data_IF_458850946649
#
_entry.id   IF_458850946649
#
_cell.length_a   1.000
_cell.length_b   1.000
_cell.length_c   1.000
_cell.angle_alpha   90.00
_cell.angle_beta   90.00
_cell.angle_gamma   90.00
#
_symmetry.space_group_name_H-M   'P 1'
#
loop_
_entity.id
_entity.type
_entity.pdbx_description
1 polymer ?
#
# COMPACT_ATOMS: atom_id res chain seq x y z
N UNK A 1 28.75 17.10 9.25
CA UNK A 1 28.74 18.27 8.58
C UNK A 1 27.60 19.38 8.60
N UNK A 2 28.09 20.83 7.89
CA UNK A 2 26.69 21.74 7.21
C UNK A 2 27.00 22.32 6.35
N UNK A 3 25.66 22.36 5.98
CA UNK A 3 26.11 22.82 4.24
C UNK A 3 24.85 24.16 4.28
N UNK A 4 25.62 24.77 4.31
CA UNK A 4 24.70 26.17 4.60
C UNK A 4 24.78 26.88 2.89
N UNK A 5 23.56 26.91 2.74
CA UNK A 5 22.92 27.67 1.30
C UNK A 5 22.55 26.30 0.43
N UNK A 6 22.26 26.57 -1.11
CA UNK A 6 21.87 25.69 -1.74
C UNK A 6 22.86 24.72 -2.38
N UNK A 7 22.65 23.60 -2.48
CA UNK A 7 23.39 22.29 -2.68
C UNK A 7 22.36 22.01 -4.21
N UNK A 8 22.75 22.69 -5.11
CA UNK A 8 21.65 22.12 -6.46
C UNK A 8 22.86 21.18 -7.53
N UNK A 9 22.77 20.51 -7.76
CA UNK A 9 22.83 18.96 -8.76
C UNK A 9 21.95 18.95 -9.88
N UNK A 10 21.16 19.97 -10.13
CA UNK A 10 20.28 19.73 -11.44
C UNK A 10 21.31 19.47 -12.63
N UNK A 11 21.12 18.14 -12.95
CA UNK A 11 21.30 17.48 -14.35
C UNK A 11 22.71 17.11 -14.35
N UNK A 12 23.88 17.23 -13.08
CA UNK A 12 24.69 16.76 -12.66
C UNK A 12 24.93 15.70 -13.18
N UNK A 13 26.37 15.14 -13.83
CA UNK A 13 26.49 14.02 -14.26
C UNK A 13 27.53 13.58 -12.92
N UNK A 14 27.93 12.91 -12.17
CA UNK A 14 28.85 12.72 -11.09
C UNK A 14 28.67 10.77 -11.19
N UNK A 15 29.99 10.33 -11.85
CA UNK A 15 30.01 8.99 -12.07
C UNK A 15 30.56 8.15 -10.40
N UNK A 16 30.17 8.98 -9.33
CA UNK A 16 30.72 8.58 -7.78
C UNK A 16 29.80 8.21 -7.13
N UNK A 17 29.90 8.00 -6.00
CA UNK A 17 29.01 8.46 -4.53
C UNK A 17 29.00 9.82 -4.48
N UNK A 18 27.65 10.05 -3.76
CA UNK A 18 27.54 11.26 -2.84
C UNK A 18 27.39 11.36 -1.69
N UNK A 19 28.65 11.49 -0.83
CA UNK A 19 28.24 11.13 0.59
C UNK A 19 28.42 12.22 1.63
N UNK A 20 26.81 12.53 2.19
CA UNK A 20 26.50 13.82 2.95
C UNK A 20 25.77 13.54 3.98
N UNK A 21 26.59 12.40 5.08
CA UNK A 21 25.97 11.65 6.03
C UNK A 21 26.29 12.51 7.32
N UNK A 22 25.32 12.56 8.13
CA UNK A 22 25.26 13.08 9.71
C UNK A 22 25.57 14.92 9.00
N UNK A 23 25.09 15.54 8.49
CA UNK A 23 25.24 16.57 7.63
C UNK A 23 24.01 17.46 8.17
N UNK A 24 23.97 18.53 8.24
CA UNK A 24 22.65 19.53 8.23
C UNK A 24 22.59 20.12 7.29
N UNK A 25 21.31 20.99 6.56
CA UNK A 25 21.11 21.36 5.22
C UNK A 25 20.41 22.62 5.86
N UNK A 26 20.97 24.52 5.40
CA UNK A 26 19.98 24.96 5.28
C UNK A 26 18.91 25.50 4.21
N UNK A 27 18.89 24.70 3.02
CA UNK A 27 18.50 24.82 1.82
C UNK A 27 17.63 23.20 1.50
N UNK A 28 17.04 23.31 0.63
CA UNK A 28 16.39 22.02 0.02
C UNK A 28 17.74 21.53 -0.93
N UNK A 29 18.14 20.41 -0.72
CA UNK A 29 19.14 19.90 -1.94
C UNK A 29 18.30 19.64 -2.95
N UNK A 30 18.74 19.55 -4.45
CA UNK A 30 18.53 19.63 -5.28
C UNK A 30 19.29 18.65 -6.74
N UNK A 31 18.48 17.52 -7.06
CA UNK A 31 19.32 16.66 -7.63
C UNK A 31 18.50 15.94 -8.89
N UNK A 32 17.46 16.82 -8.74
CA UNK A 32 16.84 17.16 -10.60
C UNK A 32 17.39 16.30 -11.49
N UNK A 33 17.01 14.83 -12.46
CA UNK A 33 17.63 14.49 -13.58
C UNK A 33 19.26 14.39 -13.40
N UNK A 34 19.68 14.37 -12.54
CA UNK A 34 20.89 14.14 -11.98
C UNK A 34 21.48 12.99 -11.98
N UNK A 35 22.53 12.09 -12.45
CA UNK A 35 22.79 11.15 -12.76
C UNK A 35 24.32 10.53 -11.84
N UNK A 36 24.22 9.97 -10.88
CA UNK A 36 24.92 9.58 -9.95
C UNK A 36 25.28 8.18 -9.85
N UNK A 37 26.25 7.89 -8.82
CA UNK A 37 26.08 5.95 -8.26
C UNK A 37 25.33 5.69 -6.77
N UNK A 38 25.48 6.77 -5.78
CA UNK A 38 24.96 6.43 -4.76
C UNK A 38 24.76 7.53 -4.15
N UNK A 39 23.76 7.97 -3.07
CA UNK A 39 23.55 9.21 -2.64
C UNK A 39 23.21 8.46 -1.30
N UNK A 40 24.24 8.94 -0.10
CA UNK A 40 24.12 8.94 1.10
C UNK A 40 23.60 9.96 2.00
N UNK A 41 22.52 9.95 2.66
CA UNK A 41 21.96 10.99 3.53
C UNK A 41 21.79 10.66 5.11
N UNK A 42 22.40 9.48 5.54
CA UNK A 42 21.93 8.96 6.64
C UNK A 42 22.35 9.48 7.70
N UNK A 43 21.52 10.11 8.91
CA UNK A 43 21.82 10.79 10.04
C UNK A 43 21.29 11.68 9.86
N UNK A 44 21.35 12.89 8.30
CA UNK A 44 20.93 14.27 8.14
C UNK A 44 19.93 14.62 8.95
N UNK A 45 19.97 16.01 8.92
CA UNK A 45 18.59 16.98 8.95
C UNK A 45 18.54 17.63 7.82
N UNK A 46 17.25 17.31 6.98
CA UNK A 46 16.91 18.36 6.10
C UNK A 46 15.75 19.09 5.84
N UNK A 47 15.71 20.12 5.29
CA UNK A 47 14.56 20.72 4.55
C UNK A 47 13.66 19.85 4.13
N UNK A 48 14.11 19.05 3.36
CA UNK A 48 13.08 18.43 2.05
C UNK A 48 14.57 17.80 1.14
N UNK A 49 13.94 17.44 0.14
CA UNK A 49 15.17 16.71 -1.26
C UNK A 49 14.17 16.59 -2.31
N UNK A 50 14.71 17.77 -3.69
CA UNK A 50 14.13 17.70 -4.75
C UNK A 50 15.43 16.42 -5.46
N UNK A 51 14.61 15.14 -5.86
CA UNK A 51 15.42 14.70 -6.47
C UNK A 51 15.15 13.65 -7.78
N UNK A 52 13.63 14.35 -8.53
CA UNK A 52 12.52 14.12 -9.49
C UNK A 52 13.88 13.99 -10.70
N UNK A 53 13.35 12.65 -11.29
CA UNK A 53 13.81 12.01 -12.39
C UNK A 53 15.51 11.70 -12.16
N UNK A 54 15.54 11.68 -10.99
CA UNK A 54 17.21 10.94 -10.33
C UNK A 54 17.54 9.97 -11.10
N UNK A 55 18.68 9.48 -11.81
CA UNK A 55 19.18 8.30 -12.08
C UNK A 55 19.91 7.84 -11.36
N UNK A 56 20.47 6.68 -10.32
CA UNK A 56 21.56 6.18 -9.36
C UNK A 56 21.80 4.85 -9.95
N UNK A 57 22.76 4.61 -10.48
CA UNK A 57 23.00 2.99 -10.50
C UNK A 57 23.06 1.74 -9.67
N UNK A 58 23.44 2.61 -7.91
CA UNK A 58 22.99 2.16 -6.99
C UNK A 58 21.81 2.41 -6.11
N UNK A 59 21.62 3.26 -4.92
CA UNK A 59 20.56 3.22 -4.09
C UNK A 59 20.60 5.02 -3.56
N UNK A 60 19.74 4.97 -2.75
CA UNK A 60 19.87 6.22 -2.18
C UNK A 60 19.07 6.17 -0.66
N UNK A 61 20.41 6.25 0.01
CA UNK A 61 19.88 6.14 1.66
C UNK A 61 19.28 7.50 2.49
N UNK A 62 19.01 7.59 3.40
CA UNK A 62 18.39 8.27 4.17
C UNK A 62 18.25 7.78 5.56
N UNK A 63 18.79 6.32 6.05
CA UNK A 63 18.89 5.95 7.34
C UNK A 63 18.74 6.54 8.24
N UNK A 64 18.19 6.86 9.58
CA UNK A 64 17.93 7.19 10.54
C UNK A 64 17.87 9.12 10.31
N UNK A 65 17.59 9.53 8.72
CA UNK A 65 17.27 11.19 8.70
C UNK A 65 16.61 11.73 9.46
N UNK A 66 16.15 13.03 9.51
CA UNK A 66 15.50 13.92 9.98
C UNK A 66 15.27 14.86 8.90
N UNK A 67 13.90 14.75 8.21
CA UNK A 67 13.10 15.66 7.35
C UNK A 67 12.33 16.29 7.85
N UNK A 68 11.81 17.56 7.29
CA UNK A 68 11.31 18.61 7.67
C UNK A 68 10.00 18.94 6.55
N UNK A 69 10.58 18.64 5.54
CA UNK A 69 9.37 18.84 4.21
C UNK A 69 9.42 17.55 3.56
N UNK A 70 9.26 17.83 2.19
CA UNK A 70 8.82 17.05 1.21
C UNK A 70 10.13 15.99 0.83
N UNK A 71 10.23 14.93 0.47
CA UNK A 71 11.17 14.41 -0.07
C UNK A 71 10.56 13.76 -1.61
N UNK A 72 10.98 14.10 -2.87
CA UNK A 72 10.76 14.23 -4.07
C UNK A 72 11.80 13.20 -5.25
N UNK A 73 10.78 12.15 -5.41
CA UNK A 73 11.90 11.38 -6.36
C UNK A 73 10.95 10.62 -7.48
N UNK A 74 10.03 11.78 -7.87
CA UNK A 74 8.97 10.94 -9.08
C UNK A 74 9.72 10.78 -10.05
N UNK A 75 9.71 9.94 -10.96
CA UNK A 75 9.81 9.31 -12.41
C UNK A 75 11.35 9.30 -12.44
N UNK A 76 11.81 8.99 -10.65
CA UNK A 76 13.46 8.45 -10.29
C UNK A 76 13.47 7.27 -10.98
N UNK A 77 14.74 6.95 -11.50
CA UNK A 77 15.33 5.47 -11.79
C UNK A 77 16.29 4.74 -10.78
N UNK A 78 16.61 3.79 -9.66
CA UNK A 78 17.95 3.34 -8.91
C UNK A 78 17.70 2.25 -8.91
N UNK A 79 19.16 1.80 -9.47
CA UNK A 79 19.85 0.09 -9.49
C UNK A 79 19.63 -0.11 -8.65
N UNK A 80 19.44 0.44 -7.51
CA UNK A 80 19.56 -0.23 -6.07
C UNK A 80 18.33 0.59 -5.18
N UNK A 81 18.30 0.23 -4.12
CA UNK A 81 17.43 0.73 -2.88
C UNK A 81 17.20 2.05 -2.49
N UNK A 82 16.04 2.39 -2.11
CA UNK A 82 15.63 3.31 -1.41
C UNK A 82 15.11 3.27 0.36
N UNK A 83 16.36 4.00 0.80
CA UNK A 83 16.44 3.32 2.22
C UNK A 83 15.96 4.61 3.13
N UNK A 84 15.07 4.58 3.94
CA UNK A 84 14.46 5.62 4.94
C UNK A 84 14.15 4.60 6.31
N UNK A 85 14.92 3.33 6.19
CA UNK A 85 15.10 2.95 7.70
C UNK A 85 15.30 3.33 9.15
N UNK A 86 14.13 3.84 10.08
CA UNK A 86 14.37 4.45 11.28
C UNK A 86 14.51 6.17 10.93
N UNK A 87 14.32 6.31 9.52
CA UNK A 87 14.17 7.59 9.57
C UNK A 87 12.57 8.74 9.75
N UNK A 88 12.73 10.16 10.40
CA UNK A 88 11.94 10.70 10.64
C UNK A 88 11.26 12.12 9.29
N UNK A 89 10.13 11.67 8.81
CA UNK A 89 10.04 12.86 7.53
C UNK A 89 8.77 13.23 7.78
N UNK A 90 8.75 14.89 8.06
CA UNK A 90 7.43 15.28 8.83
C UNK A 90 6.58 16.38 7.79
N UNK A 91 6.02 16.32 6.79
CA UNK A 91 5.48 17.57 6.35
C UNK A 91 3.48 17.57 6.45
N UNK A 92 3.28 17.63 7.60
CA UNK A 92 1.59 17.69 8.10
C UNK A 92 0.88 17.92 6.97
N UNK A 93 -0.12 16.99 6.66
CA UNK A 93 -1.33 17.54 5.91
C UNK A 93 -0.92 17.87 4.50
N UNK A 94 0.02 17.58 3.76
CA UNK A 94 0.72 17.69 2.56
C UNK A 94 1.51 16.45 2.06
N UNK A 95 1.90 16.15 0.93
CA UNK A 95 2.74 15.04 0.62
C UNK A 95 4.13 14.89 1.02
N UNK A 96 4.56 13.98 1.92
CA UNK A 96 5.95 13.96 2.87
C UNK A 96 6.82 12.80 1.78
N UNK A 97 6.61 12.20 1.12
CA UNK A 97 7.46 11.28 0.21
C UNK A 97 6.48 11.18 -1.02
N UNK A 98 7.09 11.85 -2.05
CA UNK A 98 6.40 11.41 -3.19
C UNK A 98 7.32 10.86 -4.60
N UNK A 99 6.97 9.53 -4.74
CA UNK A 99 7.95 8.93 -5.21
C UNK A 99 7.38 8.28 -6.45
N UNK A 100 6.13 8.85 -7.12
CA UNK A 100 5.24 8.05 -8.11
C UNK A 100 6.54 8.24 -10.07
N UNK A 101 5.98 7.22 -10.47
CA UNK A 101 6.35 6.42 -11.14
C UNK A 101 8.31 5.90 -11.33
N UNK A 102 8.85 5.68 -9.85
CA UNK A 102 9.87 5.63 -9.12
C UNK A 102 10.32 4.08 -9.48
N UNK A 103 11.39 3.85 -10.16
CA UNK A 103 11.76 2.41 -10.74
C UNK A 103 12.89 2.68 -9.94
N UNK A 104 12.72 0.81 -9.17
CA UNK A 104 13.96 0.49 -8.20
C UNK A 104 13.96 -0.88 -7.88
N UNK A 105 15.07 -0.91 -7.27
CA UNK A 105 15.09 -2.77 -6.37
C UNK A 105 14.45 -2.93 -5.34
N UNK A 106 14.56 -1.99 -4.18
CA UNK A 106 13.98 -2.55 -3.21
C UNK A 106 13.40 -0.99 -2.25
N UNK A 107 12.13 -0.95 -1.47
CA UNK A 107 11.97 0.09 -1.03
C UNK A 107 12.04 -0.22 0.65
N UNK A 108 12.81 0.45 1.36
CA UNK A 108 12.90 -0.07 2.95
C UNK A 108 12.74 1.59 4.09
N UNK A 109 11.89 0.97 4.56
CA UNK A 109 10.72 2.20 5.35
C UNK A 109 10.94 1.66 6.93
N UNK A 110 11.41 0.38 7.37
CA UNK A 110 11.28 -0.39 8.44
C UNK A 110 11.24 0.73 10.28
N UNK A 111 10.58 1.00 10.83
CA UNK A 111 10.51 1.49 11.73
C UNK A 111 10.40 3.28 11.53
N UNK A 112 10.79 3.50 10.16
CA UNK A 112 10.28 4.81 9.41
C UNK A 112 8.99 5.60 10.31
N UNK A 113 8.71 6.79 10.66
CA UNK A 113 7.54 7.71 10.84
C UNK A 113 7.74 9.02 9.82
N UNK A 114 6.77 8.74 9.25
CA UNK A 114 6.08 10.00 7.92
C UNK A 114 4.84 10.57 8.51
N UNK A 115 4.58 11.59 9.04
CA UNK A 115 3.82 12.82 8.75
C UNK A 115 3.30 13.54 7.55
N UNK A 116 2.64 13.06 7.03
CA UNK A 116 1.82 13.56 5.68
C UNK A 116 1.75 12.41 5.08
N UNK A 117 1.22 12.53 3.20
CA UNK A 117 0.98 11.35 2.60
C UNK A 117 2.07 10.72 1.78
N UNK A 118 2.65 9.51 1.86
CA UNK A 118 2.95 8.56 0.88
C UNK A 118 2.59 8.04 0.07
N UNK A 119 3.06 8.84 -1.24
CA UNK A 119 2.82 8.37 -2.14
C UNK A 119 4.19 7.58 -3.46
N UNK A 120 3.88 6.61 -4.00
CA UNK A 120 4.30 6.03 -4.97
C UNK A 120 3.70 5.23 -6.34
N UNK A 121 2.55 6.06 -6.71
CA UNK A 121 1.79 5.57 -7.75
C UNK A 121 2.52 5.14 -9.13
N UNK A 122 1.93 4.55 -9.24
CA UNK A 122 2.89 3.78 -10.78
C UNK A 122 3.91 3.11 -10.47
N UNK A 123 4.91 2.85 -9.47
CA UNK A 123 5.90 2.77 -9.01
C UNK A 123 6.11 1.34 -9.55
N UNK A 124 7.36 0.47 -9.83
CA UNK A 124 7.90 -0.53 -10.04
C UNK A 124 9.01 -0.74 -9.29
N UNK A 125 8.58 -2.02 -8.32
CA UNK A 125 9.71 -2.34 -6.83
C UNK A 125 9.95 -3.93 -7.15
N UNK A 126 11.01 -4.00 -7.96
CA UNK A 126 11.62 -5.14 -8.29
C UNK A 126 12.26 -6.19 -7.57
N UNK A 127 12.12 -5.86 -5.45
CA UNK A 127 12.22 -6.74 -4.68
C UNK A 127 11.05 -6.41 -3.67
N UNK A 128 11.35 -6.05 -2.83
CA UNK A 128 10.43 -5.68 -1.66
C UNK A 128 9.99 -4.46 -1.27
N UNK A 129 9.22 -4.04 -0.96
CA UNK A 129 8.00 -2.99 -0.03
C UNK A 129 8.42 -3.63 1.37
N UNK A 130 9.54 -2.83 2.11
CA UNK A 130 8.59 -3.05 3.32
C UNK A 130 8.58 -2.21 4.57
N UNK A 131 7.36 -2.36 5.26
CA UNK A 131 7.25 -1.05 6.06
C UNK A 131 7.15 -1.69 7.52
N UNK A 132 7.69 -2.59 7.88
CA UNK A 132 7.81 -3.35 9.23
C UNK A 132 8.04 -2.66 10.10
N UNK A 133 6.91 -2.31 11.21
CA UNK A 133 7.49 -1.21 12.46
C UNK A 133 7.17 0.31 11.60
N UNK A 134 6.82 0.55 10.59
CA UNK A 134 6.48 2.13 10.24
C UNK A 134 5.37 2.84 10.67
N UNK A 135 5.30 3.77 10.74
CA UNK A 135 4.11 4.59 11.19
C UNK A 135 4.04 5.50 10.29
N UNK A 136 3.08 5.83 9.40
CA UNK A 136 2.52 6.58 8.16
C UNK A 136 1.05 7.76 8.45
N UNK A 137 1.20 8.77 9.00
CA UNK A 137 0.04 9.16 9.33
C UNK A 137 -0.05 10.50 8.36
N UNK A 138 -1.38 10.35 8.00
CA UNK A 138 -1.79 11.54 7.15
C UNK A 138 -3.51 10.86 7.34
N UNK A 139 -4.68 11.77 8.07
CA UNK A 139 -5.57 10.68 8.61
C UNK A 139 -6.51 12.08 8.08
N UNK A 140 -6.57 12.58 7.33
CA UNK A 140 -7.82 13.51 5.93
C UNK A 140 -7.52 13.14 4.88
N UNK A 141 -6.50 12.04 4.75
CA UNK A 141 -6.36 11.77 3.53
C UNK A 141 -5.75 9.78 3.76
N UNK A 142 -5.57 9.84 2.36
CA UNK A 142 -4.49 8.45 1.87
C UNK A 142 -2.83 8.50 2.24
N UNK A 143 -2.74 7.88 4.08
CA UNK A 143 -1.73 8.24 4.44
C UNK A 143 -0.53 7.28 3.18
N UNK A 144 -0.84 6.04 2.56
CA UNK A 144 -0.21 5.33 1.76
C UNK A 144 -0.63 4.67 0.39
N UNK A 145 -0.47 5.60 -0.92
CA UNK A 145 -0.72 5.76 -1.98
C UNK A 145 -0.16 4.89 -3.03
N UNK A 146 -0.83 3.66 -3.22
CA UNK A 146 0.03 2.50 -4.18
C UNK A 146 -0.71 2.28 -4.78
N UNK A 147 -1.47 2.65 -5.72
CA UNK A 147 -2.11 2.70 -6.78
C UNK A 147 -1.01 2.73 -7.91
N UNK A 148 -1.97 1.61 -8.56
CA UNK A 148 -0.82 0.44 -9.71
C UNK A 148 0.08 0.36 -9.71
N UNK A 149 1.30 0.49 -8.26
CA UNK A 149 2.07 -0.08 -7.99
C UNK A 149 2.73 -1.51 -8.37
N UNK A 150 3.44 -1.59 -8.49
CA UNK A 150 4.21 -3.22 -8.92
C UNK A 150 4.93 -3.51 -7.63
N UNK A 151 4.88 -4.52 -6.97
CA UNK A 151 5.99 -4.84 -6.79
C UNK A 151 6.20 -6.56 -6.60
N UNK A 152 7.33 -7.15 -7.52
CA UNK A 152 7.67 -8.20 -7.46
C UNK A 152 8.01 -9.14 -6.44
N UNK A 153 8.19 -8.35 -5.61
CA UNK A 153 8.79 -9.36 -4.33
C UNK A 153 7.79 -8.84 -3.36
N UNK A 154 8.06 -8.91 -1.92
CA UNK A 154 6.91 -8.86 -0.65
C UNK A 154 6.65 -7.44 -0.13
N UNK A 155 5.01 -7.23 0.12
CA UNK A 155 5.01 -6.07 0.60
C UNK A 155 4.55 -6.46 2.24
N UNK A 156 5.39 -5.59 2.84
CA UNK A 156 5.70 -5.78 4.43
C UNK A 156 4.74 -4.91 5.23
N UNK A 157 3.55 -5.13 5.71
CA UNK A 157 2.69 -4.71 6.40
C UNK A 157 2.60 -5.32 7.88
N UNK A 158 3.80 -5.21 8.59
CA UNK A 158 3.73 -6.39 9.99
C UNK A 158 4.58 -5.82 11.05
N UNK A 159 4.99 -6.47 12.00
CA UNK A 159 5.75 -5.91 13.15
C UNK A 159 5.28 -4.82 13.94
N UNK A 160 3.91 -3.86 14.22
CA UNK A 160 3.55 -2.77 14.74
C UNK A 160 3.69 -1.33 13.27
N UNK A 161 3.37 -2.15 12.29
CA UNK A 161 3.01 -0.89 11.18
C UNK A 161 2.06 -0.44 11.46
N UNK A 162 1.64 0.73 11.48
CA UNK A 162 0.93 1.65 11.66
C UNK A 162 0.08 2.72 10.37
N UNK A 163 -0.69 2.71 9.97
CA UNK A 163 -1.44 3.39 8.99
C UNK A 163 -2.50 4.00 9.28
N UNK A 164 -2.14 5.24 9.96
CA UNK A 164 -3.62 6.14 10.09
C UNK A 164 -3.60 7.15 8.71
N UNK A 165 -4.89 6.40 8.16
CA UNK A 165 -5.51 6.98 6.89
C UNK A 165 -5.80 6.18 5.92
N UNK A 166 -5.61 6.51 4.94
CA UNK A 166 -6.15 5.16 3.97
C UNK A 166 -4.83 4.81 3.92
N UNK A 167 -5.16 3.05 3.61
CA UNK A 167 -4.04 2.27 2.42
C UNK A 167 -4.87 2.21 0.84
N UNK A 168 -4.40 2.63 -0.04
CA UNK A 168 -4.56 2.34 -1.04
C UNK A 168 -4.11 1.76 -2.26
N UNK A 169 -4.49 0.83 -2.17
CA UNK A 169 -3.60 -0.81 -2.95
C UNK A 169 -4.43 -0.99 -4.47
N UNK A 170 -5.45 0.34 -4.63
CA UNK A 170 -6.03 -0.13 -5.86
C UNK A 170 -4.94 -0.21 -7.39
N UNK A 171 -5.50 -1.05 -7.64
CA UNK A 171 -4.57 -1.71 -9.07
C UNK A 171 -3.17 -2.18 -9.02
N UNK A 172 -2.89 -2.54 -7.75
CA UNK A 172 -1.63 -2.61 -7.32
C UNK A 172 -1.51 -3.87 -7.45
N UNK A 173 -0.33 -4.64 -7.57
CA UNK A 173 0.54 -5.85 -7.90
C UNK A 173 1.81 -6.23 -7.18
N UNK A 174 1.21 -7.56 -6.54
CA UNK A 174 2.31 -7.71 -5.08
C UNK A 174 2.59 -9.10 -5.20
N UNK A 175 3.88 -9.75 -5.07
CA UNK A 175 3.94 -10.97 -5.01
C UNK A 175 3.27 -11.98 -3.74
N UNK A 176 3.99 -11.20 -2.87
CA UNK A 176 3.23 -11.64 -1.52
C UNK A 176 2.94 -10.57 -0.13
N UNK A 177 1.96 -10.65 -0.05
CA UNK A 177 1.74 -10.01 1.00
C UNK A 177 1.74 -10.58 2.31
N UNK A 178 2.64 -9.84 3.20
CA UNK A 178 3.31 -9.99 4.45
C UNK A 178 2.67 -9.65 5.58
N UNK A 179 1.55 -9.65 5.97
CA UNK A 179 1.19 -8.45 6.84
C UNK A 179 1.10 -9.24 8.85
N UNK A 180 0.37 -8.70 9.76
CA UNK A 180 -0.24 -9.54 10.79
C UNK A 180 -1.60 -8.46 11.19
N UNK A 181 -2.52 -8.87 12.03
CA UNK A 181 -3.81 -8.58 11.94
C UNK A 181 -3.74 -6.59 13.10
N UNK A 182 -2.23 -6.63 13.74
CA UNK A 182 -2.39 -5.44 14.06
C UNK A 182 -1.83 -4.16 13.90
N UNK A 183 -1.71 -4.86 12.21
CA UNK A 183 -0.95 -4.02 11.40
C UNK A 183 -1.96 -3.60 10.07
N UNK A 184 -3.35 -3.91 10.30
CA UNK A 184 -4.41 -4.01 9.37
C UNK A 184 -4.76 -2.09 9.47
N UNK A 185 -5.00 -1.46 8.74
CA UNK A 185 -5.77 -0.19 8.61
C UNK A 185 -7.20 -0.17 9.46
N UNK A 186 -7.56 0.81 9.91
CA UNK A 186 -8.62 0.88 10.25
C UNK A 186 -10.20 1.04 9.49
N UNK A 187 -11.42 0.31 9.97
CA UNK A 187 -12.23 0.46 9.50
C UNK A 187 -12.79 1.43 8.17
N UNK A 188 -12.68 1.49 7.18
CA UNK A 188 -12.83 2.28 6.30
C UNK A 188 -11.58 3.29 5.08
N UNK A 189 -10.94 2.17 6.02
CA UNK A 189 -9.06 2.70 5.69
C UNK A 189 -8.58 1.97 4.75
N UNK A 190 -9.34 1.03 4.12
CA UNK A 190 -8.48 -0.18 3.22
C UNK A 190 -9.24 0.17 1.92
N UNK A 191 -8.56 -0.20 0.86
CA UNK A 191 -8.72 0.16 -0.68
C UNK A 191 -7.91 -0.72 -1.31
N UNK A 192 -9.11 -2.09 -2.16
CA UNK A 192 -8.38 -3.25 -2.36
C UNK A 192 -8.69 -3.48 -4.06
N UNK A 193 -9.70 -2.54 -4.48
CA UNK A 193 -10.21 -2.76 -5.78
C UNK A 193 -9.23 -3.14 -6.83
N UNK A 194 -9.44 -4.04 -7.64
CA UNK A 194 -8.12 -4.83 -8.51
C UNK A 194 -6.83 -4.71 -7.68
N UNK A 195 -6.85 -5.11 -6.31
CA UNK A 195 -5.39 -5.47 -5.96
C UNK A 195 -5.40 -6.97 -6.34
N UNK A 196 -3.74 -7.06 -6.71
CA UNK A 196 -3.68 -8.39 -6.99
C UNK A 196 -2.52 -9.20 -5.89
N UNK A 197 -2.72 -9.57 -5.45
CA UNK A 197 -1.06 -10.71 -4.81
C UNK A 197 -1.43 -12.49 -4.89
N UNK A 198 0.06 -13.08 -4.69
CA UNK A 198 -0.20 -14.44 -4.97
C UNK A 198 -0.01 -15.14 -4.12
N UNK A 199 0.42 -14.57 -2.53
CA UNK A 199 0.22 -15.65 -1.47
C UNK A 199 0.06 -14.46 -0.53
N UNK A 200 -0.59 -15.19 1.03
CA UNK A 200 -0.41 -14.39 1.98
C UNK A 200 0.13 -15.17 3.04
N UNK A 201 1.15 -14.24 3.66
CA UNK A 201 2.03 -14.58 4.58
C UNK A 201 2.49 -14.12 5.93
N UNK A 202 2.56 -14.95 7.16
CA UNK A 202 2.20 -13.94 8.62
C UNK A 202 1.28 -13.92 9.07
N UNK A 203 0.18 -13.49 8.36
CA UNK A 203 -1.40 -12.71 9.23
C UNK A 203 -2.13 -14.32 9.44
N UNK A 204 -3.08 -13.93 9.71
CA UNK A 204 -4.59 -14.85 9.92
C UNK A 204 -4.67 -15.88 8.55
N UNK A 205 -4.77 -16.75 8.06
CA UNK A 205 -5.04 -17.66 7.43
C UNK A 205 -6.53 -18.50 7.68
N UNK A 206 -7.31 -18.08 7.93
CA UNK A 206 -8.56 -18.53 8.18
C UNK A 206 -9.38 -17.26 7.50
N UNK A 207 -10.96 -17.96 7.27
CA UNK A 207 -11.81 -17.07 6.01
C UNK A 207 -12.08 -16.00 6.64
N UNK A 208 -12.31 -16.44 8.44
CA UNK A 208 -13.70 -15.35 9.07
C UNK A 208 -12.73 -14.34 9.45
N UNK A 209 -11.54 -14.26 9.75
CA UNK A 209 -10.48 -12.94 10.25
C UNK A 209 -10.03 -12.26 8.63
N UNK A 210 -9.99 -13.08 7.48
CA UNK A 210 -9.60 -12.31 6.38
C UNK A 210 -11.06 -11.76 5.86
N UNK A 211 -11.89 -12.16 6.35
CA UNK A 211 -13.01 -11.51 5.04
C UNK A 211 -13.66 -10.54 6.44
N UNK A 212 -13.34 -9.98 7.86
CA UNK A 212 -12.61 -9.13 8.46
C UNK A 212 -11.88 -8.12 8.06
N UNK A 213 -11.06 -8.41 7.49
CA UNK A 213 -9.85 -7.49 6.89
C UNK A 213 -10.28 -6.74 5.46
N UNK A 214 -11.26 -7.69 4.60
CA UNK A 214 -11.86 -6.70 3.60
C UNK A 214 -13.06 -6.00 3.67
N UNK A 215 -13.71 -6.28 4.99
CA UNK A 215 -14.82 -5.31 5.82
C UNK A 215 -14.28 -3.90 6.41
N UNK A 216 -13.01 -4.06 6.04
CA UNK A 216 -12.39 -2.33 6.59
C UNK A 216 -12.02 -1.56 4.85
N UNK A 217 -12.58 -2.06 3.89
CA UNK A 217 -13.00 -1.52 2.75
C UNK A 217 -13.62 -0.68 2.56
N UNK A 218 -14.02 0.40 2.09
CA UNK A 218 -14.78 1.69 1.74
C UNK A 218 -15.52 2.30 0.33
N UNK A 219 -15.94 0.72 -0.37
CA UNK A 219 -16.48 1.49 -1.81
C UNK A 219 -17.26 2.50 -1.83
N UNK A 220 -17.86 2.90 -0.47
CA UNK A 220 -18.92 4.28 -1.27
C UNK A 220 -18.15 5.48 -1.19
N UNK A 221 -16.96 5.44 -1.15
CA UNK A 221 -15.84 6.82 -1.13
C UNK A 221 -15.96 6.56 -2.82
N UNK A 222 -16.17 5.97 -3.62
CA UNK A 222 -16.17 5.82 -4.94
C UNK A 222 -17.44 5.64 -5.92
N UNK A 223 -18.44 5.88 -4.83
CA UNK A 223 -19.92 5.69 -5.67
C UNK A 223 -20.17 4.44 -5.77
N UNK A 224 -19.65 3.44 -5.44
CA UNK A 224 -20.29 1.70 -5.28
C UNK A 224 -20.26 1.41 -3.96
N UNK A 225 -21.28 0.80 -3.79
CA UNK A 225 -21.96 -0.51 -2.97
C UNK A 225 -20.78 -1.47 -2.41
N UNK A 226 -20.18 -2.08 -3.43
CA UNK A 226 -19.59 -3.06 -3.26
C UNK A 226 -18.52 -3.34 -3.74
N UNK A 227 -17.63 -3.69 -3.79
CA UNK A 227 -16.51 -4.59 -4.85
C UNK A 227 -16.10 -5.91 -4.77
N UNK A 228 -16.53 -7.08 -5.55
CA UNK A 228 -16.49 -8.06 -5.72
C UNK A 228 -15.15 -9.02 -5.93
N UNK A 229 -14.21 -8.16 -6.81
CA UNK A 229 -12.84 -8.61 -7.16
C UNK A 229 -11.95 -8.93 -6.04
N UNK A 230 -11.98 -8.17 -4.80
CA UNK A 230 -10.98 -8.62 -3.68
C UNK A 230 -11.33 -9.76 -2.91
N UNK A 231 -12.96 -10.23 -2.36
CA UNK A 231 -13.02 -11.48 -2.28
C UNK A 231 -12.77 -12.41 -3.21
N UNK A 232 -13.17 -12.40 -4.62
CA UNK A 232 -12.54 -13.16 -5.59
C UNK A 232 -10.91 -13.64 -5.39
N UNK A 233 -10.00 -12.41 -5.78
CA UNK A 233 -8.66 -12.43 -5.31
C UNK A 233 -8.58 -13.57 -3.75
N UNK A 234 -9.47 -12.84 -2.70
CA UNK A 234 -8.56 -13.75 -1.52
C UNK A 234 -9.21 -15.30 -1.87
N UNK A 235 -10.26 -15.37 -2.39
CA UNK A 235 -10.98 -16.89 -2.60
C UNK A 235 -10.05 -17.76 -3.53
N UNK A 236 -9.01 -17.20 -5.22
CA UNK A 236 -8.17 -17.64 -5.59
C UNK A 236 -6.98 -17.69 -4.52
N UNK A 237 -6.36 -16.87 -4.05
CA UNK A 237 -5.30 -17.17 -3.05
C UNK A 237 -5.43 -18.24 -2.12
N UNK A 238 -6.39 -18.59 -1.64
CA UNK A 238 -6.64 -19.61 -0.83
C UNK A 238 -6.80 -20.65 -1.05
N UNK A 239 -7.49 -20.92 -2.75
CA UNK A 239 -7.21 -22.40 -3.01
C UNK A 239 -6.15 -22.57 -3.56
N UNK A 240 -5.12 -21.17 -4.09
CA UNK A 240 -3.62 -21.81 -4.92
C UNK A 240 -2.76 -22.47 -3.60
N UNK A 241 -2.71 -21.84 -1.99
CA UNK A 241 -2.49 -22.33 -0.95
C UNK A 241 -2.89 -23.46 -0.22
N UNK A 242 -3.68 -24.12 -1.35
CA UNK A 242 -4.55 -25.49 -0.51
C UNK A 242 -5.84 -25.39 0.43
N UNK A 243 -6.24 -24.31 0.49
CA UNK A 243 -7.59 -23.76 1.64
C UNK A 243 -9.07 -23.63 1.26
N UNK A 244 -9.20 -24.25 0.60
CA UNK A 244 -10.48 -24.81 -0.46
C UNK A 244 -11.76 -24.54 0.31
N UNK A 245 -11.91 -24.95 1.62
CA UNK A 245 -13.07 -24.58 2.22
C UNK A 245 -12.93 -23.18 2.96
N UNK A 246 -11.54 -22.43 3.30
CA UNK A 246 -11.84 -20.90 3.61
C UNK A 246 -12.34 -20.19 1.94
N UNK A 247 -11.45 -20.73 1.14
CA UNK A 247 -11.93 -20.07 -0.10
C UNK A 247 -13.40 -20.28 -0.47
N UNK A 248 -13.98 -21.37 -0.03
CA UNK A 248 -15.32 -21.14 -0.78
C UNK A 248 -16.36 -20.54 0.70
N UNK A 249 -15.88 -20.38 1.75
CA UNK A 249 -16.30 -20.03 2.81
C UNK A 249 -16.61 -17.83 2.04
N UNK A 250 -15.17 -17.97 1.97
CA UNK A 250 -15.40 -15.84 1.55
C UNK A 250 -16.14 -15.83 0.00
N UNK A 251 -16.39 -16.67 -0.95
CA UNK A 251 -17.21 -16.97 -1.85
C UNK A 251 -18.79 -16.85 -1.73
N UNK A 252 -18.96 -17.69 -0.59
CA UNK A 252 -20.29 -17.48 -0.27
C UNK A 252 -20.43 -16.35 0.44
N UNK A 253 -19.79 -15.69 1.70
CA UNK A 253 -20.06 -13.75 2.00
C UNK A 253 -19.75 -13.44 0.82
N UNK A 254 -19.14 -13.33 -0.40
CA UNK A 254 -19.32 -12.77 -1.38
C UNK A 254 -20.87 -12.17 -2.01
N UNK A 255 -21.25 -13.73 -2.18
CA UNK A 255 -22.41 -13.70 -3.37
C UNK A 255 -23.46 -13.08 -1.88
N UNK A 256 -23.31 -13.26 -0.37
CA UNK A 256 -24.21 -12.15 0.56
C UNK A 256 -24.14 -11.13 0.50
N UNK A 257 -22.87 -10.56 0.36
CA UNK A 257 -22.94 -8.98 -0.02
C UNK A 257 -22.99 -8.62 -1.02
N UNK A 258 -23.01 -9.17 -2.59
CA UNK A 258 -23.33 -8.73 -3.16
C UNK A 258 -25.15 -8.53 -3.71
N UNK A 259 -25.44 -9.40 -3.16
CA UNK A 259 -27.21 -9.48 -2.98
C UNK A 259 -27.70 -8.41 -2.12
N UNK A 260 -26.79 -8.01 -1.11
CA UNK A 260 -27.26 -6.87 0.23
C UNK A 260 -27.62 -5.17 -1.19
N UNK A 261 -26.10 -5.64 -1.52
CA UNK A 261 -26.03 -4.44 -2.51
C UNK A 261 -26.89 -3.91 -3.72
N UNK A 262 -27.37 -5.04 -4.21
CA UNK A 262 -27.91 -5.24 -5.23
C UNK A 262 -29.66 -4.44 -4.93
N UNK A 263 -30.03 -5.60 -3.59
CA UNK A 263 -31.00 -5.05 -2.68
C UNK A 263 -31.13 -3.48 -2.51
N UNK A 264 -30.25 -3.12 -2.33
CA UNK A 264 -30.38 -1.75 -2.05
C UNK A 264 -30.36 -0.58 -2.93
N UNK A 265 -30.16 -1.20 -4.30
CA UNK A 265 -29.88 -0.26 -5.61
C UNK A 265 -31.64 -0.37 -5.68
N UNK A 266 -32.27 -1.34 -5.14
CA UNK A 266 -33.68 -1.31 -5.67
C UNK A 266 -34.59 -0.58 -5.38
N UNK A 267 -35.24 0.29 -6.53
CA UNK A 267 -35.70 1.43 -5.94
C UNK A 267 -37.45 1.01 -5.51
N UNK A 268 -38.14 -0.18 -5.55
CA UNK A 268 -39.33 -0.50 -5.24
C UNK A 268 -39.43 -1.25 -3.75
N UNK A 269 -39.61 -1.28 -2.72
CA UNK A 269 -40.11 -1.51 -1.33
C UNK A 269 -40.22 -3.45 -1.76
N UNK A 270 -41.42 -3.29 -2.90
CA UNK A 270 -42.26 -4.70 -3.40
C UNK A 270 -41.21 -5.63 -4.07
N UNK A 271 -39.69 -4.97 -4.53
CA UNK A 271 -38.75 -5.35 -5.63
C UNK A 271 -37.93 -5.96 -4.51
N UNK A 272 -37.61 -4.94 -3.01
CA UNK A 272 -37.10 -5.48 -1.98
C UNK A 272 -37.01 -6.46 -1.34
N UNK A 273 -38.71 -6.54 -1.14
CA UNK A 273 -39.02 -7.78 -0.21
C UNK A 273 -39.06 -9.36 -1.52
N UNK A 274 -39.29 -9.20 -2.36
CA UNK A 274 -38.98 -10.57 -3.17
C UNK A 274 -37.90 -10.41 -3.73
N UNK A 275 -36.69 -9.82 -3.68
CA UNK A 275 -35.22 -10.47 -3.53
C UNK A 275 -34.63 -10.50 -2.06
N UNK A 276 -35.34 -10.37 -1.44
CA UNK A 276 -34.98 -10.72 0.19
C UNK A 276 -35.36 -12.05 0.24
N UNK A 277 -36.75 -12.08 -0.06
CA UNK A 277 -37.15 -13.87 0.15
C UNK A 277 -36.55 -14.92 -0.65
N UNK A 278 -36.08 -14.53 -1.96
CA UNK A 278 -35.51 -15.33 -2.85
C UNK A 278 -34.07 -15.78 -2.39
N UNK A 279 -33.09 -14.52 -1.96
CA UNK A 279 -31.91 -14.61 -1.03
C UNK A 279 -31.92 -15.32 -0.08
N UNK A 280 -33.10 -15.38 0.87
CA UNK A 280 -32.96 -16.07 2.29
C UNK A 280 -33.23 -17.83 2.27
N UNK A 281 -34.19 -18.28 0.67
CA UNK A 281 -34.43 -19.75 0.51
C UNK A 281 -33.13 -19.58 -0.30
N UNK A 282 -32.39 -19.27 -1.25
CA UNK A 282 -31.16 -19.95 -2.10
C UNK A 282 -29.94 -19.71 -0.99
N UNK A 283 -30.07 -19.13 0.52
CA UNK A 283 -29.00 -19.01 1.16
C UNK A 283 -29.06 -20.31 2.05
N UNK A 284 -30.54 -20.70 2.36
CA UNK A 284 -30.68 -21.59 3.20
C UNK A 284 -30.12 -22.88 2.70
N UNK A 285 -30.67 -23.16 1.67
CA UNK A 285 -31.01 -24.02 0.70
C UNK A 285 -29.53 -24.80 0.05
N UNK A 286 -29.34 -23.70 -0.92
CA UNK A 286 -27.89 -24.01 -1.59
C UNK A 286 -26.61 -23.48 -0.77
N UNK A 287 -26.53 -22.95 0.19
CA UNK A 287 -25.64 -21.83 0.41
C UNK A 287 -24.94 -20.77 -0.85
N UNK A 288 -25.82 -20.44 -1.50
CA UNK A 288 -25.83 -19.75 -2.93
C UNK A 288 -25.56 -20.46 -3.86
N UNK A 289 -26.11 -21.82 -3.87
CA UNK A 289 -25.52 -22.56 -5.11
C UNK A 289 -24.16 -22.87 -4.74
N UNK A 290 -23.07 -22.89 -3.96
CA UNK A 290 -21.77 -23.14 -3.71
C UNK A 290 -21.63 -24.13 -2.72
N UNK A 291 -22.94 -24.65 -1.71
CA UNK A 291 -22.84 -25.95 -0.75
C UNK A 291 -24.29 -26.58 -1.36
N UNK A 292 -23.96 -27.03 -2.00
CA UNK A 292 -25.06 -28.36 -2.64
C UNK A 292 -26.06 -28.91 -1.76
N UNK A 293 -24.79 -29.72 -1.05
CA UNK A 293 -25.40 -30.68 0.55
C UNK A 293 -26.50 -30.05 1.37
N UNK A 294 -26.49 -29.04 1.29
CA UNK A 294 -27.16 -28.36 2.54
C UNK A 294 -28.74 -28.28 1.91
N UNK A 295 -29.16 -28.47 1.12
CA UNK A 295 -30.38 -28.63 0.53
C UNK A 295 -31.08 -30.27 0.78
N UNK A 296 -30.33 -31.23 1.09
CA UNK A 296 -30.43 -32.69 1.56
C UNK A 296 -30.29 -32.83 2.91
N UNK A 297 -30.31 -31.93 4.15
CA UNK A 297 -30.37 -31.53 5.44
C UNK A 297 -31.20 -31.12 6.04
#
# INVERSE_FOLDING_TARGET
>A
GWISGLLDLEGARIPRDIGLTDCRFDAVPVLRYAVIDNLFLDGSALPGLNADRLEARGGVSLKGAAVSGELRLSGSRLDGNLSLDGASVSCPGRAALTADGIALRSVELRGARIDGETRMTAARVDGDLDLTGARLSHPDGEALHLNRTVVRGGLFLRGGAQIKGALDLTGASVDTLHDDEASWPAPGDLLLNRCLYNALIGGPMDAERRIAWLARQTPDRWGEEFWPQPYEQLAYVFRDMGHDDDAQTVLVEKERLQRAARRARASSPLWRLLLTIKDSLLGVTLGYGRKPLLAFA
#
